data_IF_436216308571
#
_entry.id   IF_436216308571
#
_cell.length_a   1.000
_cell.length_b   1.000
_cell.length_c   1.000
_cell.angle_alpha   90.00
_cell.angle_beta   90.00
_cell.angle_gamma   90.00
#
_symmetry.space_group_name_H-M   'P 1'
#
loop_
_entity.id
_entity.type
_entity.pdbx_description
1 polymer ?
#
# COMPACT_ATOMS: atom_id res chain seq x y z
N UNK A 1 -3.98 34.68 37.29
CA UNK A 1 -3.25 34.15 35.71
C UNK A 1 -3.04 32.79 35.75
N UNK A 2 -3.24 31.92 36.61
CA UNK A 2 -3.22 30.47 36.33
C UNK A 2 -4.30 29.96 35.57
N UNK A 3 -5.32 30.79 35.29
CA UNK A 3 -6.45 30.43 34.36
C UNK A 3 -6.09 30.63 32.92
N UNK A 4 -5.21 31.64 32.56
CA UNK A 4 -4.71 31.87 31.07
C UNK A 4 -3.71 31.04 30.86
N UNK A 5 -2.81 30.72 31.53
CA UNK A 5 -1.71 29.58 31.56
C UNK A 5 -2.01 28.11 30.95
N UNK A 6 -3.42 27.70 32.12
CA UNK A 6 -4.00 26.30 31.55
C UNK A 6 -4.56 26.83 30.08
N UNK A 7 -5.12 27.77 29.63
CA UNK A 7 -5.73 27.67 28.34
C UNK A 7 -4.71 27.46 27.28
N UNK A 8 -3.35 28.62 27.45
CA UNK A 8 -2.43 28.42 26.99
C UNK A 8 -2.22 27.35 26.47
N UNK A 9 -1.97 26.26 27.47
CA UNK A 9 -1.18 24.71 27.73
C UNK A 9 -1.88 23.99 26.91
N UNK A 10 -3.60 23.96 27.08
CA UNK A 10 -4.60 23.27 26.44
C UNK A 10 -4.89 23.51 24.64
N UNK A 11 -4.20 24.75 24.59
CA UNK A 11 -4.53 24.76 23.41
C UNK A 11 -3.26 24.61 22.52
N UNK A 12 -2.36 24.70 23.40
CA UNK A 12 -0.84 24.27 22.26
C UNK A 12 -0.81 22.11 22.47
N UNK A 13 -1.29 21.70 23.90
CA UNK A 13 -1.38 20.73 23.69
C UNK A 13 -2.59 20.12 22.52
N UNK A 14 -3.53 20.53 22.16
CA UNK A 14 -4.94 20.18 21.29
C UNK A 14 -4.05 20.32 19.89
N UNK A 15 -3.32 21.58 19.65
CA UNK A 15 -2.79 22.00 18.05
C UNK A 15 -1.32 20.44 18.14
N UNK A 16 -0.72 20.05 19.02
CA UNK A 16 0.22 18.98 19.22
C UNK A 16 -0.49 17.50 18.64
N UNK A 17 -2.05 17.57 19.30
CA UNK A 17 -2.37 16.25 19.32
C UNK A 17 -3.05 16.18 17.48
N UNK A 18 -3.63 17.25 16.92
CA UNK A 18 -4.24 17.78 15.28
C UNK A 18 -2.66 17.29 14.41
N UNK A 19 -1.32 18.30 14.67
CA UNK A 19 -0.44 16.94 14.05
C UNK A 19 0.18 15.66 14.37
N UNK A 20 -0.19 14.97 15.35
CA UNK A 20 0.39 14.19 15.41
C UNK A 20 -1.18 13.12 14.89
N UNK A 21 -2.32 13.31 14.59
CA UNK A 21 -3.23 12.31 13.95
C UNK A 21 -2.15 12.72 12.73
N UNK A 22 -2.06 13.16 11.98
CA UNK A 22 -1.67 13.29 10.26
C UNK A 22 -0.50 12.35 9.88
N UNK A 23 0.23 12.19 11.43
CA UNK A 23 1.18 10.85 11.43
C UNK A 23 0.22 9.12 12.02
N UNK A 24 -0.76 9.46 11.71
CA UNK A 24 -1.35 7.45 11.07
C UNK A 24 -0.43 7.18 10.13
N UNK A 25 0.87 7.22 10.06
CA UNK A 25 1.76 7.24 9.02
C UNK A 25 1.94 5.42 9.16
N UNK A 26 1.18 4.77 7.93
CA UNK A 26 1.77 4.18 7.36
C UNK A 26 3.47 4.81 6.73
N UNK A 27 5.03 4.39 7.49
CA UNK A 27 5.95 5.04 7.36
C UNK A 27 6.47 4.60 6.38
N UNK A 28 5.88 3.39 5.79
CA UNK A 28 6.21 2.86 4.19
C UNK A 28 4.95 1.82 3.62
N UNK A 29 4.40 2.61 2.15
CA UNK A 29 3.91 1.35 1.66
C UNK A 29 4.70 0.26 0.52
N UNK A 30 3.74 -1.11 1.01
CA UNK A 30 4.33 -2.53 -0.03
C UNK A 30 3.77 -2.82 -0.82
N UNK A 31 4.29 -2.70 -1.99
CA UNK A 31 3.73 -3.09 -3.02
C UNK A 31 3.79 -4.77 -2.99
N UNK A 32 2.99 -5.59 -2.83
CA UNK A 32 2.90 -6.55 -2.70
C UNK A 32 2.19 -6.95 -4.32
N UNK A 33 2.86 -8.59 -4.81
CA UNK A 33 2.72 -8.89 -6.41
C UNK A 33 2.15 -10.72 -5.86
N UNK A 34 1.33 -11.05 -6.73
CA UNK A 34 1.03 -12.06 -6.86
C UNK A 34 1.03 -12.92 -8.29
N UNK A 35 1.31 -14.02 -8.28
CA UNK A 35 1.22 -14.47 -9.88
C UNK A 35 0.55 -15.91 -9.32
N UNK A 36 -0.60 -16.10 -10.18
CA UNK A 36 -1.02 -17.39 -10.17
C UNK A 36 -0.27 -18.95 -10.47
N UNK A 37 0.15 -19.67 -9.63
CA UNK A 37 -0.80 -20.30 -8.80
C UNK A 37 0.83 -19.61 -7.13
N UNK A 38 1.47 -18.82 -7.43
CA UNK A 38 2.45 -18.18 -6.15
C UNK A 38 1.97 -17.19 -5.59
N UNK A 39 1.92 -17.11 -4.34
CA UNK A 39 1.14 -16.32 -2.84
C UNK A 39 1.85 -14.67 -3.15
N UNK A 40 1.27 -14.31 -2.25
CA UNK A 40 1.59 -12.63 -2.07
C UNK A 40 3.36 -12.60 -1.75
N UNK A 41 3.47 -12.14 -2.21
CA UNK A 41 5.32 -11.29 -2.69
C UNK A 41 5.66 -10.14 -2.45
N UNK A 42 6.00 -9.69 -1.23
CA UNK A 42 6.80 -7.91 -1.35
C UNK A 42 7.82 -8.05 -3.16
N UNK A 43 6.95 -7.00 -3.44
CA UNK A 43 7.55 -6.81 -4.85
C UNK A 43 8.47 -5.27 -4.15
N UNK A 44 8.26 -4.28 -3.89
CA UNK A 44 8.68 -3.25 -3.33
C UNK A 44 8.32 -2.68 -2.42
N UNK A 45 8.70 -1.18 -1.67
CA UNK A 45 8.16 -0.25 -0.92
C UNK A 45 8.41 1.28 -0.96
N UNK A 46 7.48 1.98 -0.74
CA UNK A 46 7.20 3.06 -0.84
C UNK A 46 7.05 4.18 0.29
N UNK A 47 7.41 5.51 -0.19
CA UNK A 47 7.37 6.67 1.26
C UNK A 47 5.73 7.01 1.13
N UNK A 48 4.77 6.61 0.22
CA UNK A 48 3.44 6.76 -0.27
C UNK A 48 2.83 6.25 -0.64
N UNK A 49 1.60 5.67 -0.58
CA UNK A 49 0.48 5.21 -1.63
C UNK A 49 0.31 5.35 -2.80
N UNK A 50 0.67 7.09 -3.12
CA UNK A 50 0.19 7.56 -4.19
C UNK A 50 1.25 6.89 -5.14
N UNK A 51 2.42 6.98 -4.93
CA UNK A 51 3.76 6.49 -5.00
C UNK A 51 3.99 4.68 -5.75
N UNK A 52 2.98 4.29 -4.59
CA UNK A 52 3.11 2.94 -4.86
C UNK A 52 2.08 2.52 -5.89
N UNK A 53 0.96 2.94 -5.77
CA UNK A 53 -0.15 3.14 -7.19
C UNK A 53 0.60 3.34 -8.24
N UNK A 54 1.16 4.40 -8.82
CA UNK A 54 1.26 5.16 -9.90
C UNK A 54 2.26 4.16 -10.34
N UNK A 55 3.26 3.31 -9.46
CA UNK A 55 4.17 2.46 -10.24
C UNK A 55 2.92 1.19 -10.67
N UNK A 56 2.07 0.25 -10.69
CA UNK A 56 1.21 -0.09 -11.48
C UNK A 56 1.05 0.40 -12.13
N UNK A 57 0.13 1.57 -12.58
CA UNK A 57 -0.22 2.10 -13.34
C UNK A 57 0.89 2.25 -14.96
N UNK A 58 2.17 2.61 -14.18
CA UNK A 58 3.54 3.10 -15.11
C UNK A 58 3.50 1.44 -15.65
N UNK A 59 3.78 0.51 -14.99
CA UNK A 59 4.00 -0.88 -15.82
C UNK A 59 2.61 -1.57 -16.57
N UNK A 60 1.63 -1.40 -16.06
CA UNK A 60 0.31 -1.51 -17.00
C UNK A 60 0.09 -1.33 -18.31
N UNK A 61 0.77 0.07 -18.05
CA UNK A 61 1.01 0.99 -19.57
C UNK A 61 1.91 0.24 -20.65
N UNK A 62 2.80 0.00 -20.19
CA UNK A 62 4.37 -0.76 -20.97
C UNK A 62 3.81 -2.03 -21.67
N UNK A 63 3.12 -2.96 -20.71
CA UNK A 63 3.27 -4.39 -21.14
C UNK A 63 1.71 -4.77 -21.81
N UNK A 64 0.95 -3.98 -21.53
CA UNK A 64 -0.45 -4.58 -23.09
C UNK A 64 -1.44 -3.07 -23.35
N UNK A 65 -1.58 -2.41 -24.22
CA UNK A 65 -2.02 -1.38 -24.07
C UNK A 65 -3.50 -1.48 -24.49
N UNK A 66 -4.11 -2.81 -24.53
CA UNK A 66 -4.98 -3.64 -24.93
C UNK A 66 -6.20 -4.15 -23.52
N UNK A 67 -4.94 -4.09 -22.39
CA UNK A 67 -5.28 -4.63 -21.32
C UNK A 67 -6.70 -4.27 -20.84
N UNK A 68 -7.95 -4.74 -20.86
CA UNK A 68 -9.32 -4.85 -20.32
C UNK A 68 -9.20 -5.22 -18.55
N UNK A 69 -8.36 -5.65 -18.38
CA UNK A 69 -8.04 -6.09 -16.71
C UNK A 69 -7.72 -5.25 -15.93
N UNK A 70 -8.75 -4.67 -14.80
CA UNK A 70 -8.59 -3.79 -13.57
C UNK A 70 -7.49 -2.92 -13.30
N UNK A 71 -7.11 -1.94 -12.15
CA UNK A 71 -5.70 -1.41 -12.15
C UNK A 71 -4.84 -2.04 -11.39
N UNK A 72 -5.34 -2.93 -10.78
CA UNK A 72 -4.26 -3.44 -9.84
C UNK A 72 -3.80 -5.27 -10.07
N UNK A 73 -4.67 -5.55 -12.17
CA UNK A 73 -4.18 -6.31 -12.53
C UNK A 73 -3.36 -6.33 -13.73
N UNK A 74 -2.08 -7.04 -14.10
CA UNK A 74 -1.51 -7.36 -15.45
C UNK A 74 -1.71 -8.50 -16.25
N UNK A 75 -1.62 -8.97 -17.38
CA UNK A 75 -1.34 -9.70 -17.98
C UNK A 75 -0.56 -9.59 -18.68
N UNK A 76 0.70 -11.09 -17.97
CA UNK A 76 1.48 -11.41 -18.91
C UNK A 76 1.59 -12.96 -19.61
N UNK A 77 2.90 -12.51 -20.54
CA UNK A 77 3.01 -13.44 -21.26
C UNK A 77 4.56 -13.76 -20.62
N UNK A 78 5.06 -15.40 -20.43
CA UNK A 78 5.92 -15.68 -19.99
C UNK A 78 6.17 -17.13 -20.84
N UNK A 79 6.98 -17.60 -21.57
CA UNK A 79 7.14 -18.64 -21.74
C UNK A 79 5.87 -19.05 -22.72
N UNK A 80 5.41 -18.29 -23.70
CA UNK A 80 4.21 -18.51 -24.93
C UNK A 80 3.13 -18.24 -23.91
N UNK A 81 2.81 -18.87 -22.22
CA UNK A 81 2.07 -18.69 -21.74
C UNK A 81 1.36 -17.45 -21.24
N UNK A 82 0.40 -17.09 -21.34
CA UNK A 82 -0.22 -15.98 -20.67
C UNK A 82 -0.93 -16.45 -18.61
N UNK A 83 -0.15 -15.55 -18.06
CA UNK A 83 0.09 -15.25 -17.06
C UNK A 83 -1.21 -14.26 -16.03
N UNK A 84 -1.59 -13.82 -14.82
CA UNK A 84 -2.01 -13.01 -14.16
C UNK A 84 -1.21 -12.68 -12.91
N UNK A 85 -0.89 -11.27 -13.36
CA UNK A 85 0.06 -10.57 -12.03
C UNK A 85 -0.95 -10.05 -11.54
N UNK A 86 -1.50 -9.96 -10.06
CA UNK A 86 -2.29 -8.75 -9.13
C UNK A 86 -0.98 -8.31 -8.33
N UNK A 87 -1.42 -7.18 -8.10
CA UNK A 87 -0.86 -6.39 -7.28
C UNK A 87 -1.69 -5.49 -6.09
N UNK A 88 -1.00 -5.12 -4.93
CA UNK A 88 -1.72 -4.63 -4.14
C UNK A 88 -0.80 -3.57 -3.08
N UNK A 89 -1.25 -2.55 -3.38
CA UNK A 89 -0.57 -1.55 -2.14
C UNK A 89 -0.85 -1.41 -0.54
N UNK A 90 -0.54 -1.74 0.41
CA UNK A 90 -0.87 -1.76 1.66
C UNK A 90 0.06 -0.84 2.46
N UNK A 91 -0.24 -0.17 3.54
CA UNK A 91 0.65 0.02 4.88
C UNK A 91 1.74 -1.38 4.66
N UNK A 92 3.09 -1.01 5.58
CA UNK A 92 3.97 -2.04 6.07
C UNK A 92 3.33 -3.11 7.10
N UNK A 93 2.11 -2.53 7.66
CA UNK A 93 1.30 -2.57 8.94
C UNK A 93 1.00 -4.01 8.57
N UNK A 94 0.51 -3.97 7.27
CA UNK A 94 -0.75 -5.09 6.78
C UNK A 94 -0.05 -6.10 5.90
N UNK A 95 -0.29 -7.50 6.16
CA UNK A 95 0.02 -8.56 5.50
C UNK A 95 -1.11 -9.17 4.70
N UNK A 96 -0.84 -9.23 3.62
CA UNK A 96 -2.10 -9.69 2.88
C UNK A 96 -2.05 -11.30 2.90
N UNK A 97 -1.46 -11.82 2.78
CA UNK A 97 -0.96 -13.25 2.96
C UNK A 97 -1.92 -14.07 3.94
N UNK A 98 -2.58 -14.71 3.89
CA UNK A 98 -3.62 -15.72 4.83
C UNK A 98 -2.51 -16.43 5.80
N UNK A 99 -3.03 -15.86 7.36
CA UNK A 99 -2.56 -16.60 8.09
C UNK A 99 -1.74 -18.60 7.69
N UNK A 100 -0.35 -18.82 7.60
CA UNK A 100 -0.05 -20.00 6.87
C UNK A 100 -0.13 -20.89 8.77
N UNK A 101 -1.16 -21.36 8.43
CA UNK A 101 -1.62 -22.28 9.75
C UNK A 101 -3.32 -22.65 9.60
N UNK A 102 -3.86 -23.24 8.10
CA UNK A 102 -5.00 -23.88 8.79
C UNK A 102 -5.27 -25.49 7.81
N UNK A 103 -3.80 -25.84 7.57
CA UNK A 103 -4.15 -26.84 7.30
C UNK A 103 -4.19 -28.19 7.91
N UNK A 104 -5.25 -28.90 8.02
CA UNK A 104 -5.80 -29.93 8.48
C UNK A 104 -5.38 -31.16 7.59
#
# INVERSE_FOLDING_TARGET
MLHALRRALLLTLAILLLFASSAAAACAWVLWAKMTPQDWEVSNTYPTEAACKDTILVWKAQVDPNDRLGPATLALTIDGKRHLAMYLCTPDTIDPRAPKGGGR
#
